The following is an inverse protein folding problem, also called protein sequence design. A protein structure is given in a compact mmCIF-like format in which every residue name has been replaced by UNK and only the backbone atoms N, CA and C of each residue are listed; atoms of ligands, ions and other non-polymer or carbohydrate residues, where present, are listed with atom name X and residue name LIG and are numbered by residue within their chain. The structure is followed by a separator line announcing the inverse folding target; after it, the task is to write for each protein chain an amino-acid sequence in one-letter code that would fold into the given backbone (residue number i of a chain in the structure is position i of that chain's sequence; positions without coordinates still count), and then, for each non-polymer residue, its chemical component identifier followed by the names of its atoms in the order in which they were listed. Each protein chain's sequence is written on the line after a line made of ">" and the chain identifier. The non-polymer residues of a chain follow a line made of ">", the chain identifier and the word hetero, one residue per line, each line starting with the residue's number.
data_IF_185987702833
#
_entry.id   IF_185987702833
#
_cell.length_a   1.000
_cell.length_b   1.000
_cell.length_c   1.000
_cell.angle_alpha   90.00
_cell.angle_beta   90.00
_cell.angle_gamma   90.00
#
_symmetry.space_group_name_H-M   'P 1'
#
loop_
_entity.id
_entity.type
_entity.pdbx_description
1 polymer ?
#
# COMPACT_ATOMS: atom_id res chain seq x y z
N UNK A 1 20.62 -9.27 -10.45
CA UNK A 1 19.58 -8.56 -10.85
C UNK A 1 18.77 -9.45 -10.12
N UNK A 2 17.66 -9.44 -9.71
CA UNK A 2 16.94 -10.09 -9.05
C UNK A 2 15.71 -9.81 -10.10
N UNK A 3 14.86 -10.75 -10.55
CA UNK A 3 13.91 -10.84 -11.63
C UNK A 3 12.69 -11.53 -11.12
N UNK A 4 11.66 -10.66 -11.21
CA UNK A 4 10.32 -11.09 -10.91
C UNK A 4 8.58 -11.18 -11.74
N UNK A 5 9.23 -11.83 -12.60
CA UNK A 5 8.16 -12.20 -13.90
C UNK A 5 7.32 -12.83 -13.44
N UNK A 6 7.13 -13.74 -12.28
CA UNK A 6 6.31 -14.32 -11.50
C UNK A 6 5.83 -13.52 -9.78
N UNK A 7 5.08 -12.60 -9.47
CA UNK A 7 4.11 -12.25 -8.56
C UNK A 7 3.38 -13.57 -7.74
N UNK A 8 4.37 -13.64 -6.76
CA UNK A 8 3.66 -14.88 -5.81
C UNK A 8 2.49 -14.38 -5.01
N UNK A 9 1.52 -14.69 -4.33
CA UNK A 9 0.94 -14.31 -2.86
C UNK A 9 2.06 -15.22 -1.90
N UNK A 10 2.18 -14.10 -1.35
CA UNK A 10 2.66 -14.44 0.55
C UNK A 10 1.59 -14.23 1.11
N UNK A 11 2.06 -15.78 2.05
CA UNK A 11 0.96 -15.35 3.38
C UNK A 11 1.37 -15.71 4.69
N UNK A 12 1.37 -14.52 5.28
CA UNK A 12 1.98 -14.87 6.90
C UNK A 12 0.86 -14.86 7.77
N UNK A 13 1.08 -14.92 9.08
CA UNK A 13 0.83 -14.84 10.28
C UNK A 13 -0.69 -13.83 10.29
N UNK A 14 0.12 -12.95 10.23
CA UNK A 14 -1.25 -11.70 10.19
C UNK A 14 -1.11 -10.56 8.89
N UNK A 15 -0.92 -11.22 7.41
CA UNK A 15 -1.06 -10.40 6.53
C UNK A 15 -0.60 -11.40 5.33
N UNK A 16 -1.63 -11.26 4.33
CA UNK A 16 -1.06 -11.69 2.78
C UNK A 16 -0.83 -10.72 2.59
N UNK A 17 0.10 -10.51 1.68
CA UNK A 17 0.20 -9.69 0.22
C UNK A 17 0.12 -10.42 -1.03
N UNK A 18 -0.68 -10.27 -1.90
CA UNK A 18 -1.21 -10.31 -3.04
C UNK A 18 -0.22 -9.61 -3.84
N UNK A 19 -0.50 -9.57 -5.35
CA UNK A 19 -0.22 -9.34 -6.73
C UNK A 19 -1.37 -7.89 -6.61
N UNK A 20 -0.39 -6.46 -7.04
CA UNK A 20 -1.87 -5.61 -7.03
C UNK A 20 -2.76 -5.61 -8.41
N UNK A 21 -4.06 -5.19 -8.11
CA UNK A 21 -4.93 -5.32 -9.02
C UNK A 21 -5.61 -4.01 -9.42
N UNK A 22 -6.99 -3.81 -10.41
CA UNK A 22 -7.38 -2.60 -10.46
C UNK A 22 -7.90 -2.26 -9.35
N UNK A 23 -8.38 -2.77 -8.54
CA UNK A 23 -9.14 -2.31 -7.31
C UNK A 23 -8.22 -1.75 -6.48
N UNK A 24 -7.12 -1.75 -6.28
CA UNK A 24 -6.45 -1.55 -5.11
C UNK A 24 -6.12 0.57 -5.14
N UNK A 25 -6.02 0.65 -6.89
CA UNK A 25 -6.22 2.21 -7.58
C UNK A 25 -6.24 3.18 -6.03
N UNK A 26 -8.03 2.81 -5.59
CA UNK A 26 -8.30 3.94 -5.06
C UNK A 26 -7.51 4.25 -3.41
N UNK A 27 -6.98 2.88 -3.02
CA UNK A 27 -6.04 3.05 -2.08
C UNK A 27 -4.64 3.46 -2.24
N UNK A 28 -4.33 3.12 -3.11
CA UNK A 28 -2.98 3.95 -3.26
C UNK A 28 -3.00 5.46 -3.69
N UNK A 29 -4.17 5.56 -4.20
CA UNK A 29 -4.51 7.18 -4.35
C UNK A 29 -4.44 7.43 -2.90
N UNK A 30 -5.44 7.68 -2.43
CA UNK A 30 -5.59 7.70 -0.93
C UNK A 30 -4.10 8.10 -0.22
N UNK A 31 -3.71 7.12 0.17
CA UNK A 31 -2.28 7.35 0.52
C UNK A 31 -1.60 7.99 -0.26
N UNK A 32 -1.61 8.82 -1.55
CA UNK A 32 -0.53 9.59 -1.99
C UNK A 32 -0.76 10.45 -2.01
N UNK A 33 -2.38 10.91 -2.08
CA UNK A 33 -2.62 12.46 -1.57
C UNK A 33 -2.63 12.55 -0.21
N UNK A 34 -1.92 11.73 0.88
CA UNK A 34 -1.34 12.46 2.14
C UNK A 34 0.17 12.79 2.05
N UNK A 35 -0.02 14.34 2.35
CA UNK A 35 1.24 14.60 2.10
C UNK A 35 2.52 14.36 2.81
N UNK A 36 2.24 13.31 3.89
CA UNK A 36 3.39 12.86 4.55
C UNK A 36 3.87 11.41 4.10
N UNK A 37 3.09 10.58 3.10
CA UNK A 37 3.33 9.33 2.17
C UNK A 37 4.23 10.33 1.18
N UNK A 38 3.97 11.25 0.59
CA UNK A 38 4.55 11.77 -0.73
C UNK A 38 5.79 12.44 -0.43
N UNK A 39 6.38 12.89 0.98
CA UNK A 39 7.36 13.45 2.09
C UNK A 39 8.48 12.27 2.28
N UNK A 40 7.86 11.13 2.59
CA UNK A 40 8.43 10.36 3.15
C UNK A 40 9.20 8.82 1.71
N UNK A 41 8.31 8.59 1.02
CA UNK A 41 8.59 8.11 0.37
C UNK A 41 8.89 8.40 -1.03
N UNK A 42 9.72 9.51 -1.50
CA UNK A 42 10.22 10.45 -2.03
C UNK A 42 9.62 10.66 -3.25
N UNK A 43 8.25 10.31 -3.28
CA UNK A 43 7.09 10.78 -4.87
C UNK A 43 7.45 12.23 -5.24
N UNK A 44 8.03 12.56 -6.63
CA UNK A 44 8.06 13.56 -7.12
C UNK A 44 7.05 13.50 -8.34
N UNK A 45 6.68 15.01 -8.79
CA UNK A 45 5.92 15.51 -10.13
C UNK A 45 4.50 15.04 -9.60
N UNK A 46 3.78 15.31 -10.49
CA UNK A 46 1.92 15.45 -11.03
C UNK A 46 1.94 14.79 -11.87
N UNK A 47 1.05 13.08 -11.52
CA UNK A 47 0.28 12.51 -12.61
C UNK A 47 -0.92 12.96 -12.94
N UNK A 48 -1.54 13.37 -14.01
CA UNK A 48 -3.12 12.83 -14.01
C UNK A 48 -3.94 11.93 -13.44
N UNK A 49 -4.78 11.90 -12.96
CA UNK A 49 -5.52 10.60 -12.38
C UNK A 49 -5.44 9.38 -13.32
N UNK A 50 -6.02 9.44 -14.41
CA UNK A 50 -6.19 8.74 -15.54
C UNK A 50 -4.92 7.84 -16.27
N UNK A 51 -3.63 9.03 -16.52
CA UNK A 51 -2.21 8.67 -16.36
C UNK A 51 -1.71 7.41 -15.22
N UNK A 52 -2.21 7.97 -14.09
CA UNK A 52 -1.81 6.84 -13.06
C UNK A 52 -2.09 5.63 -12.76
N UNK A 53 -3.59 5.99 -13.39
CA UNK A 53 -4.36 4.56 -13.20
C UNK A 53 -3.96 3.66 -14.65
N UNK A 54 -3.36 4.17 -15.36
CA UNK A 54 -2.93 3.45 -16.71
C UNK A 54 -1.65 3.03 -16.21
N UNK A 55 -0.97 3.93 -15.59
CA UNK A 55 0.80 3.53 -15.05
C UNK A 55 0.18 2.17 -14.12
N UNK A 56 -0.33 1.84 -13.08
CA UNK A 56 -0.97 1.25 -12.38
C UNK A 56 -1.10 -0.56 -12.54
N UNK A 57 -1.90 -0.31 -14.49
CA UNK A 57 -2.91 -1.47 -14.82
C UNK A 57 -1.10 -1.80 -15.02
N UNK A 58 0.16 -1.44 -15.36
CA UNK A 58 0.65 -2.14 -15.83
C UNK A 58 2.35 -2.29 -14.91
N UNK A 59 1.64 -2.39 -13.39
CA UNK A 59 2.70 -2.29 -12.24
C UNK A 59 3.21 -4.47 -12.72
N UNK A 60 2.29 -4.97 -12.82
CA UNK A 60 2.38 -6.84 -12.64
C UNK A 60 3.68 -6.99 -13.68
N UNK A 61 3.80 -5.94 -15.00
CA UNK A 61 4.38 -6.39 -15.79
C UNK A 61 5.87 -6.27 -15.97
N UNK A 62 5.85 -5.02 -15.03
CA UNK A 62 7.32 -4.69 -14.31
C UNK A 62 8.14 -6.10 -13.90
N UNK A 63 9.83 -6.41 -14.11
CA UNK A 63 10.18 -7.94 -13.84
C UNK A 63 11.34 -7.34 -12.91
N UNK A 64 11.64 -5.95 -13.07
CA UNK A 64 12.76 -5.31 -11.64
C UNK A 64 11.94 -5.36 -10.89
N UNK A 65 10.88 -5.18 -9.81
CA UNK A 65 10.53 -4.78 -8.74
C UNK A 65 9.25 -5.92 -8.73
N UNK A 66 8.63 -5.96 -7.29
CA UNK A 66 7.86 -6.66 -6.54
C UNK A 66 6.31 -4.88 -5.68
N UNK A 67 5.14 -4.79 -6.33
CA UNK A 67 4.18 -4.24 -5.87
C UNK A 67 3.48 -4.83 -5.22
N UNK A 68 3.11 -5.22 -4.69
CA UNK A 68 1.83 -5.83 -3.91
C UNK A 68 0.83 -5.23 -2.83
N UNK A 69 -0.22 -5.04 -2.78
CA UNK A 69 -0.91 -5.28 -1.95
C UNK A 69 -1.48 -5.95 -0.22
N UNK A 70 -1.38 -5.51 0.87
CA UNK A 70 -1.77 -5.97 1.62
C UNK A 70 -3.69 -6.30 1.95
N UNK A 71 -3.89 -7.44 1.73
CA UNK A 71 -4.99 -7.40 1.82
C UNK A 71 -5.83 -8.14 3.41
N UNK A 72 -7.19 -8.05 3.84
CA UNK A 72 -7.23 -8.14 4.81
C UNK A 72 -7.50 -7.03 5.77
N UNK A 73 -6.66 -6.18 6.23
CA UNK A 73 -6.55 -5.28 7.29
C UNK A 73 -7.88 -4.17 6.73
N UNK A 74 -8.28 -3.74 8.30
CA UNK A 74 -9.09 -2.72 8.42
C UNK A 74 -8.38 -1.59 9.09
N UNK A 75 -8.73 -0.25 8.87
CA UNK A 75 -8.35 0.82 9.63
C UNK A 75 -9.18 1.22 11.04
N UNK A 76 -8.43 0.53 12.30
CA UNK A 76 -8.73 0.98 13.70
C UNK A 76 -8.90 2.30 14.21
N UNK A 77 -8.33 3.09 13.83
CA UNK A 77 -7.96 4.42 14.10
C UNK A 77 -6.95 5.10 14.48
N UNK A 78 -6.78 6.72 14.35
CA UNK A 78 -5.44 7.24 14.20
C UNK A 78 -5.06 7.85 15.56
N UNK A 79 -3.62 7.60 15.65
CA UNK A 79 -3.20 7.94 17.26
C UNK A 79 -2.53 9.63 16.23
N UNK A 80 -2.75 10.57 17.26
CA UNK A 80 -2.54 12.02 16.80
C UNK A 80 -1.51 12.65 17.17
N UNK A 81 -0.64 13.00 16.33
CA UNK A 81 0.83 13.46 16.87
C UNK A 81 1.86 12.22 17.74
N UNK A 82 2.18 11.13 17.69
CA UNK A 82 2.56 9.92 17.95
C UNK A 82 3.56 9.93 17.80
N UNK A 83 4.38 10.61 16.45
CA UNK A 83 5.73 9.86 16.08
C UNK A 83 6.57 11.31 15.96
N UNK A 84 7.62 11.70 16.33
CA UNK A 84 8.28 12.50 16.28
C UNK A 84 9.67 12.06 15.32
N UNK A 85 9.52 13.17 13.85
CA UNK A 85 10.34 12.57 12.72
C UNK A 85 10.49 14.08 12.14
N UNK A 86 11.73 13.88 11.59
CA UNK A 86 12.35 15.18 10.81
C UNK A 86 12.42 16.40 11.33
N UNK A 87 12.04 16.81 13.13
CA UNK A 87 11.55 17.80 13.09
C UNK A 87 9.92 17.98 13.69
N UNK A 88 9.17 17.09 13.10
CA UNK A 88 7.57 17.25 13.29
C UNK A 88 6.80 16.17 13.69
N UNK A 89 5.85 16.43 14.44
CA UNK A 89 5.17 15.58 14.82
C UNK A 89 4.66 14.90 13.98
N UNK A 90 3.99 13.57 13.69
CA UNK A 90 3.20 12.66 12.58
C UNK A 90 2.10 12.37 13.39
N UNK A 91 1.24 11.95 12.79
CA UNK A 91 -0.11 10.73 12.98
C UNK A 91 0.07 9.03 12.87
N UNK A 92 0.15 8.45 13.78
CA UNK A 92 0.28 7.40 13.40
C UNK A 92 -1.18 6.40 13.02
N UNK A 93 -1.43 5.46 12.07
CA UNK A 93 -2.74 4.78 11.56
C UNK A 93 -2.46 3.38 12.15
N UNK A 94 -3.44 3.08 12.89
CA UNK A 94 -3.61 1.49 13.41
C UNK A 94 -4.56 0.89 12.56
N UNK A 95 -3.80 -0.11 11.82
CA UNK A 95 -4.62 -0.99 11.22
C UNK A 95 -4.60 -2.82 12.08
N UNK A 96 -5.60 -3.46 11.72
CA UNK A 96 -5.69 -4.30 12.54
C UNK A 96 -6.61 -5.49 11.49
N UNK A 97 -6.61 -6.61 11.11
CA UNK A 97 -7.48 -8.05 10.94
C UNK A 97 -7.36 -8.79 11.98
N UNK A 98 -9.12 -8.96 12.26
CA UNK A 98 -9.32 -10.00 13.01
C UNK A 98 -9.28 -11.52 12.56
N UNK A 99 -8.51 -12.54 13.16
CA UNK A 99 -8.78 -14.06 12.97
C UNK A 99 -9.55 -14.31 12.20
N UNK A 100 -11.05 -14.10 12.77
CA UNK A 100 -12.49 -14.77 12.70
C UNK A 100 -12.95 -14.21 10.93
N UNK A 101 -12.81 -13.04 11.43
CA UNK A 101 -12.55 -11.88 9.98
C UNK A 101 -12.18 -12.74 8.63
N UNK A 102 -10.86 -12.88 8.71
CA UNK A 102 -9.80 -13.45 7.78
C UNK A 102 -9.77 -14.78 7.13
N UNK A 103 -10.65 -15.76 8.44
CA UNK A 103 -11.29 -17.23 8.15
C UNK A 103 -12.50 -17.00 7.25
N UNK A 104 -13.22 -15.79 6.85
CA UNK A 104 -14.58 -15.88 6.51
C UNK A 104 -14.17 -15.39 5.11
N UNK A 105 -13.23 -14.76 4.76
CA UNK A 105 -12.76 -14.28 3.58
C UNK A 105 -11.92 -15.00 2.71
N UNK A 106 -11.41 -15.95 3.66
CA UNK A 106 -9.90 -17.08 2.66
C UNK A 106 -10.66 -18.66 2.61
#
# INVERSE_FOLDING_TARGET
>A
MTNFSYKPTLTGELVVLRPVDEGDYDALKAAMDDPDVIRFTGSRGEIGDEQARQWYRTRNDQTDRLDMAMAGFVVEGRLRDELYWDGEWVDSIVMSVLAPEWKARS
#
